data_IF_839952785049
#
_entry.id   IF_839952785049
#
_cell.length_a   1.000
_cell.length_b   1.000
_cell.length_c   1.000
_cell.angle_alpha   90.00
_cell.angle_beta   90.00
_cell.angle_gamma   90.00
#
_symmetry.space_group_name_H-M   'P 1'
#
loop_
_entity.id
_entity.type
_entity.pdbx_description
1 polymer ?
#
# COMPACT_ATOMS: atom_id res chain seq x y z
N UNK A 1 14.95 -0.50 18.75
CA UNK A 1 14.41 -1.22 17.68
C UNK A 1 13.55 -1.72 16.54
N UNK A 2 12.04 -1.69 17.29
CA UNK A 2 10.65 -2.05 16.10
C UNK A 2 10.45 -1.09 15.29
N UNK A 3 10.89 0.07 15.32
CA UNK A 3 10.50 1.22 14.06
C UNK A 3 11.11 1.01 12.77
N UNK A 4 11.96 0.08 12.90
CA UNK A 4 12.44 -0.33 11.31
C UNK A 4 11.52 -1.50 10.94
N UNK A 5 11.19 -2.23 11.51
CA UNK A 5 10.79 -3.45 10.94
C UNK A 5 9.48 -3.12 10.74
N UNK A 6 8.44 -2.03 11.42
CA UNK A 6 6.96 -1.58 10.86
C UNK A 6 7.55 -0.92 9.53
N UNK A 7 8.12 -0.16 9.41
CA UNK A 7 8.53 0.24 8.09
C UNK A 7 8.73 -0.46 7.04
N UNK A 8 9.62 -1.64 7.46
CA UNK A 8 9.76 -2.62 6.16
C UNK A 8 8.66 -2.76 5.77
N UNK A 9 7.69 -4.02 7.11
CA UNK A 9 6.95 -4.53 6.66
C UNK A 9 5.42 -3.46 5.91
N UNK A 10 5.34 -2.26 6.00
CA UNK A 10 4.20 -1.09 5.35
C UNK A 10 4.85 -1.28 3.82
N UNK A 11 5.84 -1.34 3.72
CA UNK A 11 6.94 -0.93 2.26
C UNK A 11 6.49 -1.99 1.26
N UNK A 12 7.14 -3.34 2.22
CA UNK A 12 6.96 -4.37 1.36
C UNK A 12 4.95 -4.61 1.33
N UNK A 13 4.60 -4.52 2.01
CA UNK A 13 2.85 -4.70 1.59
C UNK A 13 2.54 -3.97 0.77
N UNK A 14 2.89 -2.43 1.08
CA UNK A 14 2.61 -1.61 -0.17
C UNK A 14 3.02 -1.89 -1.71
N UNK A 15 4.33 -2.31 -1.46
CA UNK A 15 5.05 -2.64 -2.94
C UNK A 15 3.88 -3.81 -3.99
N UNK A 16 3.87 -5.11 -2.64
CA UNK A 16 2.71 -6.52 -3.21
C UNK A 16 1.49 -6.00 -3.71
N UNK A 17 0.97 -4.87 -2.94
CA UNK A 17 -0.57 -4.08 -3.47
C UNK A 17 -0.87 -3.80 -4.54
N UNK A 18 0.32 -2.49 -4.47
CA UNK A 18 0.72 -1.57 -5.99
C UNK A 18 0.56 -2.33 -7.19
N UNK A 19 1.72 -3.73 -6.99
CA UNK A 19 1.70 -4.86 -8.04
C UNK A 19 0.52 -5.32 -8.56
N UNK A 20 -0.50 -6.19 -7.25
CA UNK A 20 -1.44 -6.36 -7.50
C UNK A 20 -2.19 -5.49 -8.47
N UNK A 21 -2.41 -4.61 -7.69
CA UNK A 21 -3.47 -3.52 -8.66
C UNK A 21 -3.25 -3.96 -9.93
N UNK A 22 -2.05 -3.28 -10.28
CA UNK A 22 -1.56 -3.19 -11.99
C UNK A 22 -1.69 -4.39 -12.44
N UNK A 23 -1.51 -5.61 -12.28
CA UNK A 23 -1.47 -6.84 -12.47
C UNK A 23 -3.20 -6.78 -12.98
N UNK A 24 -4.08 -6.62 -12.27
CA UNK A 24 -5.41 -6.89 -11.68
C UNK A 24 -5.99 -6.49 -12.78
N UNK A 25 -5.36 -4.81 -12.72
CA UNK A 25 -6.03 -4.02 -14.61
C UNK A 25 -5.02 -4.05 -15.74
N UNK A 26 -4.23 -5.33 -15.67
CA UNK A 26 -4.09 -6.05 -17.27
C UNK A 26 -3.03 -5.32 -17.71
N UNK A 27 -1.90 -4.12 -16.76
CA UNK A 27 -1.17 -3.02 -17.08
C UNK A 27 0.73 -3.91 -16.71
N UNK A 28 1.05 -2.98 -17.34
CA UNK A 28 2.55 -3.13 -17.15
C UNK A 28 2.89 -2.83 -15.41
N UNK A 29 3.65 -3.92 -14.41
CA UNK A 29 4.06 -3.59 -12.98
C UNK A 29 5.83 -3.98 -13.45
N UNK A 30 6.45 -2.26 -13.57
CA UNK A 30 7.23 -2.16 -13.67
C UNK A 30 8.48 -2.46 -12.27
N UNK A 31 9.73 -2.61 -12.06
CA UNK A 31 10.03 -2.88 -10.85
C UNK A 31 9.94 -1.44 -9.99
N UNK A 32 8.83 -1.98 -9.15
CA UNK A 32 8.61 -0.85 -7.91
C UNK A 32 9.46 -0.95 -6.69
N UNK A 33 10.18 0.36 -6.57
CA UNK A 33 11.07 0.52 -5.50
C UNK A 33 10.73 1.88 -4.32
N UNK A 34 11.26 2.49 -3.64
CA UNK A 34 10.46 3.11 -3.13
C UNK A 34 11.09 4.65 -3.29
N UNK A 35 11.15 5.03 -4.53
CA UNK A 35 11.99 5.38 -5.41
C UNK A 35 10.25 5.99 -6.63
N UNK A 36 9.28 5.21 -6.26
CA UNK A 36 8.61 4.85 -7.37
C UNK A 36 7.44 6.23 -6.69
N UNK A 37 6.88 7.14 -8.03
CA UNK A 37 5.83 7.81 -7.71
C UNK A 37 5.01 7.58 -8.19
N UNK A 38 3.89 6.42 -7.50
CA UNK A 38 2.77 5.93 -8.10
C UNK A 38 1.96 6.48 -9.59
N UNK A 39 1.34 8.04 -9.28
CA UNK A 39 0.84 8.66 -9.94
C UNK A 39 1.68 8.62 -11.84
N UNK A 40 2.88 8.86 -11.47
CA UNK A 40 3.98 9.14 -12.31
C UNK A 40 4.17 7.83 -13.40
N UNK A 41 4.65 6.79 -12.64
CA UNK A 41 5.45 5.82 -12.82
C UNK A 41 4.85 4.97 -13.26
N UNK A 42 3.49 4.33 -12.55
CA UNK A 42 2.34 3.41 -12.68
C UNK A 42 1.75 3.98 -13.85
N UNK A 43 1.49 3.22 -14.76
CA UNK A 43 0.79 3.36 -16.14
C UNK A 43 -0.99 3.40 -15.58
N UNK A 44 -0.99 4.37 -16.22
CA UNK A 44 -3.08 4.26 -15.61
C UNK A 44 -3.43 4.23 -14.11
N UNK A 45 -2.74 4.12 -13.23
CA UNK A 45 -2.88 4.72 -11.90
C UNK A 45 -3.04 5.80 -11.13
N UNK A 46 -4.43 5.88 -11.06
CA UNK A 46 -5.06 7.02 -10.33
C UNK A 46 -5.72 6.95 -9.32
N UNK A 47 -6.11 8.39 -9.15
CA UNK A 47 -6.62 8.23 -7.54
C UNK A 47 -7.59 6.83 -7.07
N UNK A 48 -8.49 6.41 -8.24
CA UNK A 48 -9.42 4.82 -7.89
C UNK A 48 -8.63 4.05 -7.39
N UNK A 49 -7.48 3.54 -8.37
CA UNK A 49 -6.64 2.67 -8.03
C UNK A 49 -5.87 2.92 -6.75
N UNK A 50 -5.79 4.05 -6.40
CA UNK A 50 -5.33 4.63 -5.13
C UNK A 50 -6.33 3.88 -3.68
N UNK A 51 -7.71 4.21 -4.31
CA UNK A 51 -8.46 3.84 -3.19
C UNK A 51 -8.70 2.13 -2.85
N UNK A 52 -8.17 1.31 -4.27
CA UNK A 52 -8.16 0.01 -4.10
C UNK A 52 -6.86 -0.32 -3.30
N UNK A 53 -5.84 0.00 -3.36
CA UNK A 53 -4.59 0.25 -2.86
C UNK A 53 -4.77 0.05 -1.28
N UNK A 54 -5.29 1.47 -0.77
CA UNK A 54 -5.85 1.85 0.52
C UNK A 54 -6.72 0.43 1.15
N UNK A 55 -7.79 -0.09 0.37
CA UNK A 55 -8.49 -1.35 1.09
C UNK A 55 -7.36 -2.84 1.56
N UNK A 56 -6.86 -2.75 -0.07
CA UNK A 56 -5.72 -3.96 0.11
C UNK A 56 -4.84 -3.89 1.19
N UNK A 57 -3.82 -2.80 1.01
CA UNK A 57 -3.20 -2.58 2.21
C UNK A 57 -3.56 -2.68 3.36
N UNK A 58 -4.86 -2.27 3.97
CA UNK A 58 -5.56 -2.16 5.28
C UNK A 58 -5.52 -3.77 5.62
N UNK A 59 -6.05 -4.56 4.64
CA UNK A 59 -6.60 -6.07 4.43
C UNK A 59 -5.07 -6.27 4.81
N UNK A 60 -3.96 -6.16 4.28
CA UNK A 60 -2.54 -6.50 4.44
C UNK A 60 -1.57 -6.26 5.89
N UNK A 61 -2.09 -5.48 6.43
CA UNK A 61 -1.75 -4.84 7.76
C UNK A 61 -2.32 -5.29 8.48
N UNK A 62 -3.57 -5.60 8.70
CA UNK A 62 -4.94 -5.62 9.55
C UNK A 62 -5.60 -4.33 9.73
N UNK A 63 -5.20 -2.78 9.69
CA UNK A 63 -5.44 -1.97 10.29
C UNK A 63 -6.62 -1.44 8.77
N UNK A 64 -7.76 -0.36 9.59
CA UNK A 64 -8.04 0.20 8.78
C UNK A 64 -7.56 1.41 8.37
N UNK A 65 -6.81 1.51 6.61
CA UNK A 65 -6.54 2.86 6.17
C UNK A 65 -7.54 3.32 5.32
N UNK A 66 -7.92 4.79 5.96
CA UNK A 66 -9.01 5.22 4.89
C UNK A 66 -8.96 6.03 3.55
N UNK A 67 -7.60 6.45 3.81
CA UNK A 67 -6.99 6.51 2.14
C UNK A 67 -5.60 6.43 2.33
N UNK A 68 -4.71 6.23 0.87
CA UNK A 68 -3.22 6.02 0.75
C UNK A 68 -3.16 7.87 0.12
N UNK A 69 -2.07 8.61 0.89
CA UNK A 69 -1.62 9.77 0.91
C UNK A 69 -0.80 9.92 -0.35
N UNK A 70 -1.39 9.50 -1.73
CA UNK A 70 -0.76 9.52 -3.20
C UNK A 70 -0.28 11.29 -3.09
N UNK A 71 -0.94 12.39 -2.81
CA UNK A 71 -0.31 13.59 -3.14
C UNK A 71 0.16 14.02 -1.67
N UNK A 72 1.14 15.12 -1.89
CA UNK A 72 1.57 16.14 -0.44
C UNK A 72 0.49 17.33 -0.86
N UNK A 73 -0.39 17.06 0.84
CA UNK A 73 -1.52 17.99 1.07
C UNK A 73 -1.01 19.78 1.05
N UNK A 74 0.09 20.05 0.96
CA UNK A 74 0.51 21.50 1.17
C UNK A 74 1.32 21.91 -0.22
N UNK A 75 1.61 20.87 -1.27
CA UNK A 75 2.16 21.29 -2.21
C UNK A 75 1.36 20.66 -3.55
N UNK A 76 0.62 19.80 -3.24
CA UNK A 76 0.47 19.02 -4.48
C UNK A 76 0.91 17.95 -5.32
N UNK A 77 2.45 18.01 -5.07
CA UNK A 77 3.51 17.49 -5.67
C UNK A 77 3.26 15.71 -5.57
N UNK A 78 3.30 14.56 -6.54
CA UNK A 78 3.10 13.57 -6.32
C UNK A 78 3.97 13.13 -5.48
N UNK A 79 3.74 11.98 -4.46
CA UNK A 79 4.44 11.23 -3.30
C UNK A 79 5.40 10.12 -3.77
N UNK A 80 6.84 9.61 -3.35
CA UNK A 80 7.28 8.38 -3.89
C UNK A 80 6.73 7.28 -2.82
N UNK A 81 6.91 6.43 -2.73
CA UNK A 81 6.65 5.09 -1.92
C UNK A 81 6.90 5.07 -0.52
N UNK A 82 8.53 5.81 -0.73
CA UNK A 82 9.07 6.25 0.37
C UNK A 82 8.57 7.03 1.10
N UNK A 83 7.57 8.43 1.03
CA UNK A 83 6.83 9.24 1.63
C UNK A 83 5.84 8.95 1.72
N UNK A 84 5.18 7.86 1.03
CA UNK A 84 4.05 7.22 1.39
C UNK A 84 4.04 6.35 2.43
N UNK A 85 5.02 5.62 2.68
CA UNK A 85 5.27 4.74 3.84
C UNK A 85 6.04 5.84 5.13
N UNK A 86 6.66 6.53 5.29
CA UNK A 86 6.74 7.33 6.05
C UNK A 86 5.17 8.21 6.76
N UNK A 87 4.22 8.34 5.80
CA UNK A 87 3.32 9.32 6.08
C UNK A 87 2.51 8.39 6.46
N UNK A 88 1.85 7.22 6.00
CA UNK A 88 1.19 5.94 6.79
C UNK A 88 1.88 5.59 8.18
N UNK A 89 2.99 5.83 8.50
CA UNK A 89 3.30 5.18 9.73
C UNK A 89 3.46 6.33 10.42
N UNK A 90 3.66 7.37 10.39
CA UNK A 90 3.38 8.97 10.86
C UNK A 90 1.33 8.45 11.55
N UNK A 91 0.92 8.47 10.84
CA UNK A 91 -0.77 8.21 10.61
C UNK A 91 -1.01 7.60 11.31
N UNK A 92 -0.77 5.78 10.87
CA UNK A 92 -1.03 4.96 11.82
C UNK A 92 -0.09 3.77 12.52
N UNK A 93 1.02 4.37 12.35
CA UNK A 93 2.19 3.71 12.96
C UNK A 93 1.77 3.12 14.90
N UNK A 94 1.07 4.03 15.59
CA UNK A 94 0.60 3.81 16.85
C UNK A 94 -0.33 2.08 16.60
N UNK A 95 -1.23 1.74 15.50
CA UNK A 95 -2.26 1.12 15.20
C UNK A 95 -1.32 -0.22 15.35
N UNK A 96 -0.63 -0.18 14.05
CA UNK A 96 -0.04 -1.41 14.22
C UNK A 96 0.92 -1.69 15.29
N UNK A 97 1.25 -1.57 16.25
CA UNK A 97 2.08 -2.01 17.40
C UNK A 97 0.89 -2.62 18.26
N UNK A 98 -0.06 -2.16 18.06
CA UNK A 98 -1.15 -2.97 19.05
C UNK A 98 -1.55 -4.61 18.84
N UNK A 99 -0.90 -5.44 17.70
CA UNK A 99 -1.84 -6.65 16.76
C UNK A 99 -0.40 -7.81 17.19
N UNK A 100 0.33 -7.74 17.80
CA UNK A 100 1.09 -8.64 18.44
C UNK A 100 0.89 -9.71 19.17
N UNK A 101 -0.60 -9.96 19.24
CA UNK A 101 -0.69 -10.70 20.77
C UNK A 101 -2.06 -11.31 20.45
N UNK A 102 -2.70 -11.59 18.98
CA UNK A 102 -3.74 -12.44 18.70
C UNK A 102 -3.89 -12.17 16.70
N UNK A 103 -3.55 -13.14 15.83
CA UNK A 103 -4.09 -14.45 15.56
C UNK A 103 -3.47 -15.37 14.64
N UNK A 104 -3.22 -16.25 14.89
CA UNK A 104 -3.10 -17.31 14.02
C UNK A 104 -4.37 -17.36 13.16
N UNK A 105 -4.09 -18.14 11.94
CA UNK A 105 -4.50 -18.06 10.72
C UNK A 105 -5.70 -17.69 10.33
N UNK A 106 -5.09 -17.43 8.88
CA UNK A 106 -5.97 -16.94 7.88
C UNK A 106 -5.59 -16.83 6.35
N UNK A 107 -4.77 -17.31 5.52
CA UNK A 107 -4.11 -17.07 4.21
C UNK A 107 -5.68 -16.86 3.44
N UNK A 108 -5.47 -15.31 3.12
CA UNK A 108 -5.77 -14.99 1.68
C UNK A 108 -5.46 -15.11 0.83
N UNK A 109 -6.19 -16.12 -0.33
CA UNK A 109 -6.40 -17.01 -1.65
C UNK A 109 -7.11 -15.22 -2.01
N UNK A 110 -6.25 -14.78 -2.74
CA UNK A 110 -6.47 -13.42 -3.70
C UNK A 110 -7.51 -13.71 -4.56
N UNK A 111 -8.45 -13.11 -4.58
CA UNK A 111 -9.71 -13.83 -5.49
C UNK A 111 -9.28 -13.62 -7.28
N UNK A 112 -9.29 -14.63 -7.45
CA UNK A 112 -8.79 -13.90 -8.94
C UNK A 112 -10.33 -14.10 -9.52
N UNK A 113 -9.98 -12.78 -10.91
CA UNK A 113 -11.35 -12.55 -11.62
C UNK A 113 -12.15 -13.42 -12.41
N UNK A 114 -13.17 -13.73 -12.06
CA UNK A 114 -14.15 -14.69 -12.98
C UNK A 114 -14.37 -14.11 -14.19
N UNK A 115 -13.87 -14.82 -15.51
CA UNK A 115 -14.41 -14.03 -16.63
C UNK A 115 -15.54 -14.62 -16.76
N UNK A 116 -16.70 -13.77 -17.25
CA UNK A 116 -18.12 -14.32 -17.99
C UNK A 116 -17.87 -14.72 -18.87
#
# INVERSE_FOLDING_TARGET
MAQNSIRNLVQVRLIEVLTAVQSGAGRSTPNISEETVPLDHLEGFDSLSGVEAAVLLSEAIEIEIDRLPLVAPATGKSLTLKEIVDALIKEYGSRIHSQDTTVTAGAAEFPKPRLA
#
